data_IF_491868439630
#
_entry.id   IF_491868439630
#
_cell.length_a   1.000
_cell.length_b   1.000
_cell.length_c   1.000
_cell.angle_alpha   90.00
_cell.angle_beta   90.00
_cell.angle_gamma   90.00
#
_symmetry.space_group_name_H-M   'P 1'
#
loop_
_entity.id
_entity.type
_entity.pdbx_description
1 polymer ?
#
# COMPACT_ATOMS: atom_id res chain seq x y z
N UNK A 1 13.57 0.00 -61.59
CA UNK A 1 13.86 0.03 -60.50
C UNK A 1 12.99 0.70 -59.09
N UNK A 2 12.43 -0.36 -58.45
CA UNK A 2 11.60 -0.30 -57.42
C UNK A 2 12.43 0.03 -56.13
N UNK A 3 12.01 1.51 -55.70
CA UNK A 3 13.14 1.58 -54.22
C UNK A 3 12.11 0.67 -53.00
N UNK A 4 12.43 -0.35 -52.46
CA UNK A 4 12.18 -0.68 -51.34
C UNK A 4 12.43 0.04 -50.25
N UNK A 5 11.10 1.13 -49.90
CA UNK A 5 11.50 1.90 -48.27
C UNK A 5 10.92 0.60 -47.18
N UNK A 6 11.67 -0.03 -46.34
CA UNK A 6 12.29 -0.38 -45.01
C UNK A 6 11.83 0.44 -44.05
N UNK A 7 10.18 0.19 -43.90
CA UNK A 7 10.06 1.24 -42.46
C UNK A 7 10.50 0.52 -41.55
N UNK A 8 11.71 0.54 -40.60
CA UNK A 8 12.14 0.35 -39.44
C UNK A 8 11.18 0.74 -38.61
N UNK A 9 10.39 -0.14 -38.07
CA UNK A 9 9.71 0.03 -36.38
C UNK A 9 10.59 -0.07 -35.62
N UNK A 10 10.49 0.81 -35.19
CA UNK A 10 11.32 1.25 -33.74
C UNK A 10 10.23 0.99 -32.87
N UNK A 11 10.21 0.08 -32.88
CA UNK A 11 9.29 -0.66 -30.95
C UNK A 11 9.83 0.56 -30.13
N UNK A 12 9.02 1.48 -29.78
CA UNK A 12 9.46 2.28 -28.24
C UNK A 12 8.96 1.77 -27.50
N UNK A 13 9.83 0.93 -26.38
CA UNK A 13 9.84 0.03 -25.06
C UNK A 13 9.60 1.54 -24.37
N UNK A 14 8.19 2.45 -24.31
CA UNK A 14 7.93 3.35 -23.45
C UNK A 14 7.69 2.45 -21.94
N UNK A 15 8.57 2.42 -21.01
CA UNK A 15 8.39 2.36 -19.90
C UNK A 15 7.32 1.42 -19.19
N UNK A 16 7.90 0.54 -18.75
CA UNK A 16 7.13 -0.29 -17.82
C UNK A 16 6.91 0.46 -16.56
N UNK A 17 8.46 0.86 -15.88
CA UNK A 17 8.47 1.24 -14.59
C UNK A 17 7.67 2.51 -13.86
N UNK A 18 6.76 2.99 -14.69
CA UNK A 18 5.73 3.92 -14.37
C UNK A 18 4.92 3.33 -14.04
N UNK A 19 4.27 2.22 -14.20
CA UNK A 19 2.77 1.44 -13.33
C UNK A 19 3.07 0.22 -12.60
N UNK A 20 4.24 0.49 -12.31
CA UNK A 20 5.05 -0.23 -10.76
C UNK A 20 5.09 -0.15 -10.13
N UNK A 21 5.14 1.21 -9.86
CA UNK A 21 4.75 2.30 -8.58
C UNK A 21 3.54 2.44 -8.24
N UNK A 22 2.43 2.45 -9.32
CA UNK A 22 1.36 3.36 -8.75
C UNK A 22 0.22 2.58 -7.61
N UNK A 23 1.13 1.87 -7.19
CA UNK A 23 0.16 1.85 -5.26
C UNK A 23 0.85 1.57 -4.53
N UNK A 24 2.48 2.17 -4.88
CA UNK A 24 3.21 2.78 -4.07
C UNK A 24 3.52 3.87 -3.58
N UNK A 25 3.34 3.38 -2.01
CA UNK A 25 2.58 4.74 -0.92
C UNK A 25 1.73 5.30 -0.75
N UNK A 26 0.06 4.32 -1.66
CA UNK A 26 -0.73 4.03 -1.35
C UNK A 26 -1.08 4.18 0.27
N UNK A 27 -2.50 4.92 0.65
CA UNK A 27 -2.67 4.30 2.06
C UNK A 27 -4.10 4.34 2.16
N UNK A 28 -4.55 3.68 3.34
CA UNK A 28 -5.97 3.65 4.62
C UNK A 28 -5.73 3.96 5.31
N UNK A 29 -6.64 4.77 5.73
CA UNK A 29 -7.05 5.41 7.67
C UNK A 29 -7.71 4.41 8.44
N UNK A 30 -7.88 4.49 9.32
CA UNK A 30 -8.05 4.38 10.52
C UNK A 30 -8.63 5.06 11.94
N UNK A 31 -10.13 4.83 12.35
CA UNK A 31 -10.55 5.38 13.40
C UNK A 31 -9.36 5.36 14.59
N UNK A 32 -9.73 6.12 15.55
CA UNK A 32 -9.09 6.27 16.84
C UNK A 32 -9.26 4.82 17.40
N UNK A 33 -8.06 4.13 17.91
CA UNK A 33 -8.16 3.05 18.70
C UNK A 33 -8.61 1.61 18.10
N UNK A 34 -9.00 1.90 16.72
CA UNK A 34 -9.50 0.88 15.93
C UNK A 34 -8.33 0.36 14.41
N UNK A 35 -8.22 -1.19 14.60
CA UNK A 35 -8.17 -1.37 13.45
C UNK A 35 -9.32 -1.88 12.42
N UNK A 36 -10.36 -2.00 12.63
CA UNK A 36 -11.44 -2.07 11.80
C UNK A 36 -11.16 -1.31 10.49
N UNK A 37 -11.65 -2.01 9.22
CA UNK A 37 -11.70 -1.73 7.86
C UNK A 37 -13.34 -0.76 7.80
N UNK A 38 -12.69 0.04 7.44
CA UNK A 38 -13.97 1.27 6.70
C UNK A 38 -14.15 0.80 4.77
N UNK A 39 -15.71 0.94 4.71
CA UNK A 39 -15.85 0.64 3.65
C UNK A 39 -15.02 1.80 2.73
N UNK A 40 -15.03 2.71 2.72
CA UNK A 40 -13.75 3.51 2.51
C UNK A 40 -12.30 2.58 1.87
N UNK A 41 -11.57 2.12 3.25
CA UNK A 41 -10.53 1.95 3.14
C UNK A 41 -10.79 0.02 2.26
N UNK A 42 -11.83 -0.55 2.25
CA UNK A 42 -11.80 -1.87 1.59
C UNK A 42 -11.78 -1.38 -0.06
N UNK A 43 -12.62 -0.22 -0.32
CA UNK A 43 -12.71 -0.07 -1.33
C UNK A 43 -11.19 0.33 -1.72
N UNK A 44 -10.15 0.89 -1.37
CA UNK A 44 -9.30 1.52 -1.60
C UNK A 44 -8.08 0.15 -2.06
N UNK A 45 -8.34 -0.45 -1.31
CA UNK A 45 -7.47 -1.86 -1.03
C UNK A 45 -8.11 -3.15 -1.70
N UNK A 46 -9.41 -3.25 -2.43
CA UNK A 46 -9.60 -3.67 -4.09
C UNK A 46 -9.02 -3.08 -4.86
N UNK A 47 -9.09 -2.03 -4.88
CA UNK A 47 -8.35 -0.84 -5.96
C UNK A 47 -7.30 -1.48 -6.24
N UNK A 48 -5.94 -1.79 -4.95
CA UNK A 48 -4.88 -1.48 -5.17
C UNK A 48 -4.76 -3.11 -5.32
N UNK A 49 -5.86 -4.02 -4.61
CA UNK A 49 -5.68 -5.82 -5.37
C UNK A 49 -5.46 -6.39 -6.31
N UNK A 50 -6.94 -5.28 -7.33
CA UNK A 50 -6.57 -5.07 -8.88
C UNK A 50 -5.64 -5.04 -9.64
N UNK A 51 -5.40 -4.17 -9.09
CA UNK A 51 -3.56 -3.47 -10.03
C UNK A 51 -2.46 -4.86 -9.74
N UNK A 52 -2.95 -5.08 -8.35
CA UNK A 52 -1.65 -6.96 -7.89
C UNK A 52 -2.08 -7.86 -8.69
N UNK A 53 -3.35 -8.16 -8.90
CA UNK A 53 -3.83 -8.81 -10.09
C UNK A 53 -3.20 -8.77 -11.53
N UNK A 54 -3.07 -7.42 -12.14
CA UNK A 54 -2.82 -7.39 -13.20
C UNK A 54 -1.35 -7.48 -13.21
N UNK A 55 -0.58 -7.08 -11.98
CA UNK A 55 0.73 -6.96 -12.41
C UNK A 55 1.17 -8.68 -11.04
N UNK A 56 1.43 -9.68 -11.89
CA UNK A 56 1.40 -10.86 -10.70
C UNK A 56 2.89 -10.72 -10.26
N UNK A 57 4.20 -10.09 -10.71
CA UNK A 57 5.36 -9.87 -10.47
C UNK A 57 4.95 -9.09 -9.11
N UNK A 58 4.21 -8.49 -8.71
CA UNK A 58 4.54 -7.17 -7.67
C UNK A 58 4.03 -8.06 -6.17
N UNK A 59 5.23 -8.02 -5.80
CA UNK A 59 5.01 -8.47 -3.79
C UNK A 59 4.99 -6.39 -3.35
N UNK A 60 3.95 -6.51 -2.07
CA UNK A 60 3.99 -5.45 -1.11
C UNK A 60 4.42 -5.85 0.16
N UNK A 61 4.49 -4.47 0.84
CA UNK A 61 4.89 -4.80 2.55
C UNK A 61 3.66 -3.92 3.09
N UNK A 62 2.40 -3.97 3.94
CA UNK A 62 2.08 -3.10 4.50
C UNK A 62 2.32 -2.73 5.64
N UNK A 63 2.73 -1.52 6.09
CA UNK A 63 3.07 -0.88 7.32
C UNK A 63 1.94 -0.47 8.13
N UNK A 64 1.65 -1.19 8.75
CA UNK A 64 0.67 -0.25 10.07
C UNK A 64 1.57 0.81 11.03
N UNK A 65 0.35 1.98 10.83
CA UNK A 65 1.23 2.67 12.36
C UNK A 65 -0.16 3.69 12.94
N UNK A 66 0.40 4.17 13.91
CA UNK A 66 -0.70 4.72 14.69
C UNK A 66 -0.42 6.09 15.23
N UNK A 67 -1.22 7.04 15.92
CA UNK A 67 -1.11 8.00 16.34
C UNK A 67 -0.20 8.32 17.55
N UNK A 68 0.47 9.29 17.69
CA UNK A 68 1.04 9.20 19.52
C UNK A 68 0.89 8.93 20.61
N UNK A 69 -0.65 8.62 20.57
CA UNK A 69 -1.24 8.87 21.68
C UNK A 69 -1.27 7.34 22.40
N UNK A 70 -0.66 6.99 23.37
CA UNK A 70 -0.63 5.63 24.04
C UNK A 70 0.40 4.83 24.15
N UNK A 71 0.59 4.11 24.67
CA UNK A 71 2.26 3.49 24.96
C UNK A 71 3.18 2.76 23.67
N UNK A 72 4.15 2.21 23.63
CA UNK A 72 4.42 1.88 22.74
C UNK A 72 4.38 0.06 21.96
N UNK A 73 3.88 -0.28 23.18
CA UNK A 73 3.63 -1.54 23.11
C UNK A 73 2.41 -2.07 22.50
N UNK A 74 1.04 -0.81 23.40
CA UNK A 74 0.14 -0.83 22.46
C UNK A 74 0.31 -0.65 20.84
N UNK A 75 0.56 0.59 20.43
CA UNK A 75 1.01 1.20 19.39
C UNK A 75 1.74 -0.31 18.54
N UNK A 76 2.32 -0.73 18.68
CA UNK A 76 2.89 -1.46 17.79
C UNK A 76 1.97 -3.05 17.82
N UNK A 77 1.22 -3.61 18.44
CA UNK A 77 -0.06 -4.12 18.82
C UNK A 77 -0.63 -3.62 17.57
N UNK A 78 -1.18 -2.31 18.10
CA UNK A 78 -2.58 -1.91 17.21
C UNK A 78 -2.21 -1.70 15.57
N UNK A 79 -0.53 -1.32 15.66
CA UNK A 79 -0.24 -1.29 13.98
C UNK A 79 0.02 -2.34 13.56
N UNK A 80 -0.10 -3.74 14.01
CA UNK A 80 0.32 -4.98 13.64
C UNK A 80 -1.06 -5.30 13.14
N UNK A 81 -2.42 -5.34 13.77
CA UNK A 81 -3.75 -5.49 13.79
C UNK A 81 -3.83 -4.45 12.56
N UNK A 82 -4.29 -3.60 12.43
CA UNK A 82 -4.45 -2.73 10.87
C UNK A 82 -3.78 -3.31 10.08
N UNK A 83 -2.27 -3.40 9.81
CA UNK A 83 -1.67 -4.13 8.63
C UNK A 83 -2.25 -5.62 8.56
N UNK A 84 -2.24 -6.67 9.76
CA UNK A 84 -3.36 -7.91 9.50
C UNK A 84 -4.28 -7.75 8.76
N UNK A 85 -5.14 -7.01 9.09
CA UNK A 85 -6.31 -6.74 8.60
C UNK A 85 -6.40 -6.02 6.72
N UNK A 86 -5.53 -5.09 6.72
CA UNK A 86 -5.78 -5.10 5.49
C UNK A 86 -5.28 -6.13 4.52
N UNK A 87 -4.05 -6.41 4.95
CA UNK A 87 -3.51 -8.50 4.23
C UNK A 87 -4.62 -9.02 3.91
N UNK A 88 -5.36 -9.38 5.49
CA UNK A 88 -6.66 -10.11 4.91
C UNK A 88 -7.69 -9.45 3.97
N UNK A 89 -7.84 -8.53 4.05
CA UNK A 89 -8.68 -8.13 2.96
C UNK A 89 -8.12 -7.83 1.48
N UNK A 90 -7.11 -8.07 1.67
CA UNK A 90 -6.55 -8.13 -0.02
C UNK A 90 -6.72 -9.40 -0.12
N UNK A 91 -6.36 -10.69 0.68
CA UNK A 91 -6.21 -11.68 0.06
C UNK A 91 -7.84 -12.11 -0.07
N UNK A 92 -9.11 -11.82 0.77
CA UNK A 92 -10.34 -11.82 0.09
C UNK A 92 -10.96 -11.23 -1.30
N UNK A 93 -9.89 -9.83 -1.47
CA UNK A 93 -10.16 -10.10 -2.82
C UNK A 93 -8.99 -10.55 -4.07
N UNK A 94 -8.33 -11.05 -3.64
CA UNK A 94 -7.90 -12.41 -4.49
C UNK A 94 -6.47 -12.23 -4.56
N UNK A 95 -5.64 -11.65 -3.58
CA UNK A 95 -4.48 -11.78 -3.65
C UNK A 95 -3.68 -12.83 -2.73
N UNK A 96 -2.50 -13.52 -3.36
CA UNK A 96 -1.99 -14.60 -2.81
C UNK A 96 -1.29 -14.04 -1.14
N UNK A 97 -1.18 -14.91 -0.40
CA UNK A 97 -0.67 -14.43 1.06
C UNK A 97 0.91 -14.08 1.20
N UNK A 98 1.36 -14.99 -0.07
CA UNK A 98 2.49 -14.83 -0.20
C UNK A 98 3.16 -13.48 -0.91
N UNK A 99 2.26 -12.71 -1.32
CA UNK A 99 2.91 -11.76 -2.30
C UNK A 99 2.69 -10.54 -1.06
N UNK A 100 2.02 -10.49 0.40
CA UNK A 100 2.05 -9.48 0.91
C UNK A 100 2.67 -10.11 2.27
N UNK A 101 3.40 -8.43 2.73
CA UNK A 101 4.30 -8.98 3.87
C UNK A 101 3.06 -7.92 4.96
N UNK A 102 3.54 -7.71 6.35
CA UNK A 102 3.38 -6.85 7.03
C UNK A 102 4.09 -6.36 8.27
N UNK A 103 3.99 -4.97 8.31
CA UNK A 103 5.16 -4.39 9.53
C UNK A 103 4.33 -3.86 10.43
N UNK A 104 4.36 -3.65 11.64
CA UNK A 104 4.10 -2.62 12.30
C UNK A 104 5.49 -1.59 12.84
N UNK A 105 4.86 -0.51 12.60
CA UNK A 105 6.04 0.87 13.53
C UNK A 105 4.91 1.12 14.57
N UNK A 106 4.09 0.93 14.96
CA UNK A 106 3.10 1.23 15.91
C UNK A 106 3.14 3.22 15.78
N UNK A 107 3.93 4.22 17.16
CA UNK A 107 3.84 5.09 16.83
C UNK A 107 5.20 5.51 16.84
N UNK A 108 6.35 4.63 16.14
CA UNK A 108 7.87 5.19 16.32
C UNK A 108 7.73 6.06 15.35
N UNK A 109 7.35 5.52 13.98
CA UNK A 109 8.28 6.32 12.61
C UNK A 109 6.74 6.80 11.93
N UNK A 110 6.56 8.06 12.66
CA UNK A 110 5.18 8.89 11.64
C UNK A 110 5.79 9.01 10.86
N UNK A 111 4.93 9.25 9.31
CA UNK A 111 4.87 9.68 8.36
C UNK A 111 4.80 11.29 8.21
N UNK A 112 3.77 11.84 8.69
CA UNK A 112 3.06 13.38 9.12
C UNK A 112 3.63 13.53 10.22
N UNK A 113 4.42 14.64 10.40
CA UNK A 113 5.28 15.42 12.00
C UNK A 113 3.95 16.37 12.57
N UNK A 114 4.31 16.56 13.78
CA UNK A 114 3.35 17.64 14.70
C UNK A 114 2.14 16.45 15.21
N UNK A 115 1.38 17.37 15.78
CA UNK A 115 0.45 16.75 17.50
C UNK A 115 -0.70 17.45 16.37
N UNK A 116 -1.53 17.12 17.52
CA UNK A 116 -3.56 17.30 17.03
C UNK A 116 -4.69 16.28 16.20
N UNK A 117 -5.51 16.03 15.97
CA UNK A 117 -6.40 15.59 15.32
C UNK A 117 -6.38 15.96 14.53
N UNK A 118 -5.61 16.94 13.50
CA UNK A 118 -5.63 16.76 12.31
C UNK A 118 -4.41 15.63 11.84
N UNK A 119 -3.27 15.68 12.73
CA UNK A 119 -2.11 15.21 12.14
C UNK A 119 -2.23 13.48 12.89
N UNK A 120 -2.82 12.87 13.78
CA UNK A 120 -3.51 11.64 13.83
C UNK A 120 -3.88 11.34 13.52
N UNK A 121 -5.12 11.62 12.96
CA UNK A 121 -5.88 11.31 11.78
C UNK A 121 -4.96 10.94 10.57
N UNK A 122 -3.98 11.38 10.17
CA UNK A 122 -3.18 11.34 9.14
C UNK A 122 -2.03 10.11 9.85
N UNK A 123 -1.83 10.22 10.78
CA UNK A 123 -0.72 9.05 11.10
C UNK A 123 -1.04 7.64 11.63
N UNK A 124 -3.07 7.44 11.90
CA UNK A 124 -3.84 6.18 11.61
C UNK A 124 -3.68 5.58 10.51
N UNK A 125 -2.79 5.44 9.92
CA UNK A 125 -2.36 4.52 8.42
C UNK A 125 -1.90 2.98 8.58
N UNK A 126 -2.25 2.08 7.27
CA UNK A 126 -1.54 1.46 6.66
C UNK A 126 -0.93 1.87 5.33
N UNK A 127 0.66 2.07 5.08
CA UNK A 127 0.97 2.31 3.81
C UNK A 127 1.27 1.23 2.89
N UNK A 128 0.88 0.90 2.16
CA UNK A 128 1.47 -0.04 0.81
C UNK A 128 2.80 0.48 0.31
N UNK A 129 3.81 -0.45 0.25
CA UNK A 129 5.03 -0.64 0.12
C UNK A 129 5.39 -1.45 -1.28
N UNK A 130 5.71 -1.13 -2.51
CA UNK A 130 5.70 -2.13 -3.30
C UNK A 130 7.43 -2.73 -3.38
N UNK A 131 7.94 -4.01 -3.00
CA UNK A 131 9.06 -3.90 -2.36
C UNK A 131 9.83 -4.46 -4.07
N UNK A 132 11.35 -4.46 -3.78
CA UNK A 132 12.09 -4.21 -4.75
C UNK A 132 12.04 -2.98 -5.86
N UNK A 133 11.46 -1.82 -5.25
CA UNK A 133 11.66 -0.46 -6.38
C UNK A 133 12.99 0.25 -5.53
#
# INVERSE_FOLDING_TARGET
>A
MRKILVFSCIFMLCGCAGKLTKIDGEQVFFAFDSAEISESAADHLDAQAYFMKTHPEITVTLQGRCDERGTTEYNLALGAFRAGNAAHMMTYYGIEPERIKTVSFGKENPIYPGTGEKIWALNRNVTTVVNGL
#
